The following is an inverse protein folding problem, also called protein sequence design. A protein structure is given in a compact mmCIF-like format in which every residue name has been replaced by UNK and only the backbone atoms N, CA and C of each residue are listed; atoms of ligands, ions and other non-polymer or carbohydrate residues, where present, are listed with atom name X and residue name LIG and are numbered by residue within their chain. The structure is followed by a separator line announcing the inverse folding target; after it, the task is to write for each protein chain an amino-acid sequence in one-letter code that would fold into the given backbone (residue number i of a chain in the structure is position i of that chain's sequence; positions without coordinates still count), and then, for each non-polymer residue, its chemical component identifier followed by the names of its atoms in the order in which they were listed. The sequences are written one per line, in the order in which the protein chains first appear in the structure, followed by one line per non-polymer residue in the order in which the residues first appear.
data_IF_661282540174
#
_entry.id   IF_661282540174
#
_cell.length_a   1.000
_cell.length_b   1.000
_cell.length_c   1.000
_cell.angle_alpha   90.00
_cell.angle_beta   90.00
_cell.angle_gamma   90.00
#
_symmetry.space_group_name_H-M   'P 1'
#
loop_
_entity.id
_entity.type
_entity.pdbx_description
1 polymer ?
#
# COMPACT_ATOMS: atom_id res chain seq x y z
N UNK A 1 -9.17 0.13 18.80
CA UNK A 1 -9.37 -0.52 17.63
C UNK A 1 -9.40 0.93 16.55
N UNK A 2 -8.79 0.31 15.02
CA UNK A 2 -9.10 1.04 13.96
C UNK A 2 -9.49 0.45 12.81
N UNK A 3 -10.20 0.97 12.05
CA UNK A 3 -10.05 0.41 10.80
C UNK A 3 -9.15 0.59 9.46
N UNK A 4 -8.48 -0.20 9.13
CA UNK A 4 -7.08 -0.68 8.47
C UNK A 4 -7.96 -0.69 7.05
N UNK A 5 -7.50 0.01 6.06
CA UNK A 5 -7.54 -0.92 4.83
C UNK A 5 -5.67 -1.34 4.19
N UNK A 6 -5.77 -2.74 3.94
CA UNK A 6 -4.50 -3.14 3.64
C UNK A 6 -4.31 -3.25 2.16
N UNK A 7 -3.68 -2.50 1.12
CA UNK A 7 -3.48 -2.26 -0.36
C UNK A 7 -2.43 -3.78 -0.46
N UNK A 8 -2.30 -4.09 -1.34
CA UNK A 8 -1.61 -5.37 -1.49
C UNK A 8 -1.50 -5.44 -3.43
N UNK A 9 -0.27 -5.52 -3.07
CA UNK A 9 0.30 -5.41 -4.66
C UNK A 9 1.27 -6.60 -5.18
N UNK A 10 1.76 -6.48 -6.85
CA UNK A 10 2.43 -7.77 -7.51
C UNK A 10 3.85 -7.72 -6.86
N UNK A 11 4.03 -8.10 -5.64
CA UNK A 11 5.95 -8.33 -5.75
C UNK A 11 5.82 -9.85 -4.34
N UNK A 12 6.86 -10.58 -4.43
CA UNK A 12 7.13 -11.38 -3.97
C UNK A 12 6.75 -11.14 -2.44
N UNK A 13 7.07 -10.12 -1.95
CA UNK A 13 6.50 -9.84 -0.71
C UNK A 13 5.56 -9.92 0.01
N UNK A 14 4.39 -9.85 -1.35
CA UNK A 14 3.19 -10.90 -0.79
C UNK A 14 2.66 -11.85 -0.18
N UNK A 15 4.04 -12.70 0.05
CA UNK A 15 4.21 -13.92 0.67
C UNK A 15 4.05 -13.44 2.12
N UNK A 16 4.04 -12.27 2.63
CA UNK A 16 4.31 -11.90 4.04
C UNK A 16 3.25 -11.36 4.50
N UNK A 17 1.88 -11.23 3.89
CA UNK A 17 0.71 -10.52 4.11
C UNK A 17 -0.09 -11.06 4.99
N UNK A 18 0.44 -12.60 5.02
CA UNK A 18 -0.84 -13.62 5.97
C UNK A 18 -0.11 -13.50 7.33
N UNK A 19 0.82 -12.71 7.52
CA UNK A 19 1.64 -12.63 8.94
C UNK A 19 1.25 -11.05 9.52
N UNK A 20 1.39 -10.28 8.57
CA UNK A 20 1.12 -9.17 8.75
C UNK A 20 -0.70 -8.68 9.07
N UNK A 21 -1.41 -9.59 8.75
CA UNK A 21 -2.59 -10.04 8.77
C UNK A 21 -3.07 -9.97 10.54
N UNK A 22 -2.29 -11.37 10.60
CA UNK A 22 -2.15 -11.97 11.80
C UNK A 22 -2.12 -10.51 12.86
N UNK A 23 -0.94 -10.52 12.55
CA UNK A 23 -0.21 -9.11 13.48
C UNK A 23 -1.57 -8.09 13.67
N UNK A 24 -2.08 -7.23 12.65
CA UNK A 24 -2.98 -6.42 12.99
C UNK A 24 -4.49 -6.78 13.52
N UNK A 25 -5.02 -8.05 13.09
CA UNK A 25 -6.16 -8.54 13.64
C UNK A 25 -5.46 -8.84 14.80
N UNK A 26 -4.41 -9.47 15.53
CA UNK A 26 -4.22 -9.88 17.07
C UNK A 26 -4.50 -8.40 18.09
N UNK A 27 -4.14 -7.55 17.47
CA UNK A 27 -4.08 -5.67 17.65
C UNK A 27 -5.34 -5.78 18.03
N UNK A 28 -6.10 -5.96 17.45
CA UNK A 28 -7.78 -5.60 17.93
C UNK A 28 -8.19 -4.99 17.13
N UNK A 29 -7.42 -4.64 15.59
CA UNK A 29 -8.07 -3.17 14.27
C UNK A 29 -8.61 -4.52 13.25
N UNK A 30 -9.77 -3.79 12.75
CA UNK A 30 -10.85 -4.05 12.15
C UNK A 30 -10.06 -4.17 10.66
N UNK A 31 -9.74 -5.14 9.89
CA UNK A 31 -8.96 -4.95 8.64
C UNK A 31 -9.96 -5.08 7.38
N UNK A 32 -9.64 -4.47 6.23
CA UNK A 32 -9.82 -5.30 5.12
C UNK A 32 -8.71 -4.84 4.21
N UNK A 33 -8.95 -5.88 3.14
CA UNK A 33 -7.73 -5.73 2.55
C UNK A 33 -8.20 -5.47 0.60
N UNK A 34 -7.58 -4.82 -0.16
CA UNK A 34 -7.47 -4.93 -1.28
C UNK A 34 -6.74 -4.98 -2.11
N UNK A 35 -6.50 -6.42 -3.23
CA UNK A 35 -5.34 -6.72 -3.68
C UNK A 35 -5.64 -7.09 -4.97
N UNK A 36 -4.38 -5.98 -5.80
CA UNK A 36 -4.32 -6.49 -7.22
C UNK A 36 -4.32 -7.45 -7.76
N UNK A 37 -4.54 -8.10 -9.00
CA UNK A 37 -4.63 -9.34 -9.41
C UNK A 37 -3.24 -10.09 -9.32
N UNK A 38 -2.34 -9.24 -9.36
CA UNK A 38 -1.00 -10.22 -9.25
C UNK A 38 -0.81 -10.26 -8.35
N UNK A 39 -1.38 -9.21 -6.91
CA UNK A 39 -1.08 -10.07 -5.90
C UNK A 39 -1.51 -11.43 -5.50
N UNK A 40 -2.42 -11.58 -6.17
CA UNK A 40 -3.17 -12.57 -5.73
C UNK A 40 -2.36 -13.93 -6.18
N UNK A 41 -0.86 -13.92 -7.53
CA UNK A 41 -0.04 -14.69 -7.78
C UNK A 41 0.51 -15.32 -6.48
N UNK A 42 0.86 -14.62 -5.26
CA UNK A 42 2.01 -14.57 -4.25
C UNK A 42 1.09 -15.03 -3.12
N UNK A 43 -0.44 -14.34 -2.49
CA UNK A 43 -1.02 -14.61 -1.70
C UNK A 43 -2.47 -15.19 -2.21
N UNK A 44 -3.11 -16.24 -1.14
CA UNK A 44 -4.48 -16.23 -1.70
C UNK A 44 -5.40 -15.69 -0.85
N UNK A 45 -6.47 -15.03 -1.36
CA UNK A 45 -7.70 -14.25 -1.06
C UNK A 45 -8.23 -15.26 -0.45
N UNK A 46 -8.48 -16.14 -0.16
CA UNK A 46 -9.17 -17.40 0.47
C UNK A 46 -8.32 -17.51 1.88
N UNK A 47 -7.10 -17.33 2.03
CA UNK A 47 -6.54 -17.31 3.44
C UNK A 47 -6.36 -16.42 4.41
N UNK A 48 -6.75 -15.19 3.19
CA UNK A 48 -6.60 -13.59 4.38
C UNK A 48 -7.91 -13.91 4.24
N UNK A 49 -9.06 -14.34 3.62
CA UNK A 49 -10.31 -14.19 4.69
C UNK A 49 -10.49 -14.88 5.97
N UNK A 50 -9.86 -16.25 5.64
CA UNK A 50 -9.75 -16.78 6.68
C UNK A 50 -9.02 -16.20 8.47
N UNK A 51 -8.12 -15.48 8.07
CA UNK A 51 -7.64 -14.20 9.39
C UNK A 51 -8.19 -13.68 9.36
N UNK A 52 -8.77 -12.48 8.86
CA UNK A 52 -9.39 -11.39 8.47
C UNK A 52 -10.99 -11.19 8.69
N UNK A 53 -11.44 -12.67 8.52
CA UNK A 53 -12.77 -12.83 8.62
C UNK A 53 -13.47 -12.78 7.34
N UNK A 54 -15.29 -13.22 7.29
CA UNK A 54 -15.93 -12.89 6.11
C UNK A 54 -15.78 -11.66 5.35
N UNK A 55 -16.17 -11.27 4.22
CA UNK A 55 -16.24 -10.25 3.21
C UNK A 55 -15.20 -8.90 3.73
N UNK A 56 -14.12 -9.37 3.64
CA UNK A 56 -12.80 -9.13 4.16
C UNK A 56 -11.97 -8.35 3.06
N UNK A 57 -12.23 -9.13 1.63
CA UNK A 57 -11.34 -9.27 0.83
C UNK A 57 -11.47 -8.94 -0.46
N UNK A 58 -10.94 -7.64 -1.27
CA UNK A 58 -11.60 -6.88 -2.16
C UNK A 58 -10.62 -6.94 -3.40
N UNK A 59 -11.38 -7.49 -4.37
CA UNK A 59 -10.23 -7.34 -5.90
C UNK A 59 -10.87 -6.83 -6.73
N UNK A 60 -10.48 -6.41 -8.02
CA UNK A 60 -11.23 -5.70 -9.50
C UNK A 60 -12.32 -6.53 -9.56
N UNK A 61 -12.57 -7.93 -9.10
CA UNK A 61 -14.33 -8.50 -9.83
C UNK A 61 -14.92 -8.27 -8.60
N UNK A 62 -14.57 -7.39 -7.45
CA UNK A 62 -15.74 -7.08 -6.25
C UNK A 62 -15.96 -5.53 -7.58
N UNK A 63 -14.98 -4.78 -7.30
CA UNK A 63 -15.81 -3.63 -8.20
C UNK A 63 -16.13 -3.53 -9.22
N UNK A 64 -15.82 -4.62 -10.37
CA UNK A 64 -16.47 -4.69 -11.72
C UNK A 64 -16.97 -6.44 -11.69
N UNK A 65 -17.89 -5.95 -11.22
CA UNK A 65 -18.73 -8.19 -11.11
C UNK A 65 -19.26 -8.37 -12.16
N UNK A 66 -18.15 -7.92 -13.71
CA UNK A 66 -19.51 -7.93 -14.74
C UNK A 66 -20.78 -7.94 -15.14
N UNK A 67 -21.46 -7.01 -14.49
CA UNK A 67 -22.84 -7.04 -14.30
C UNK A 67 -23.03 -5.11 -14.60
N UNK A 68 -23.87 -4.81 -15.30
CA UNK A 68 -24.21 -3.27 -15.92
C UNK A 68 -24.38 -2.73 -14.24
N UNK A 69 -23.44 -1.59 -14.17
CA UNK A 69 -23.79 -0.74 -12.98
C UNK A 69 -25.57 -0.39 -13.23
N UNK A 70 -26.31 0.07 -11.71
CA UNK A 70 -27.55 0.79 -11.31
C UNK A 70 -26.78 1.56 -10.71
N UNK A 71 -27.86 3.09 -10.53
CA UNK A 71 -27.92 4.14 -9.60
C UNK A 71 -27.08 3.61 -8.17
N UNK A 72 -28.09 2.59 -7.72
CA UNK A 72 -28.38 2.09 -6.27
C UNK A 72 -27.59 1.50 -5.95
N UNK A 73 -26.73 0.91 -7.37
CA UNK A 73 -25.24 0.22 -6.30
C UNK A 73 -24.04 1.15 -5.83
N UNK A 74 -23.29 0.66 -4.65
CA UNK A 74 -22.75 1.16 -3.91
C UNK A 74 -20.91 1.05 -4.72
N UNK A 75 -20.55 2.31 -5.16
CA UNK A 75 -19.04 2.42 -5.65
C UNK A 75 -18.13 1.89 -4.38
N UNK A 76 -17.81 0.82 -4.86
CA UNK A 76 -16.95 -0.22 -4.07
C UNK A 76 -15.39 0.77 -3.37
N UNK A 77 -14.91 1.02 -4.19
CA UNK A 77 -13.47 1.54 -4.04
C UNK A 77 -13.75 3.54 -3.26
N UNK A 78 -15.25 3.68 -3.77
CA UNK A 78 -15.48 4.89 -2.20
C UNK A 78 -16.05 4.77 -1.12
N UNK A 79 -16.33 3.36 -0.79
CA UNK A 79 -16.51 2.84 0.17
C UNK A 79 -15.53 2.32 1.26
N UNK A 80 -14.82 2.05 0.49
CA UNK A 80 -13.22 1.48 1.11
C UNK A 80 -12.93 2.63 1.84
N UNK A 81 -12.70 3.56 0.67
CA UNK A 81 -11.59 5.12 1.11
C UNK A 81 -12.54 5.83 2.59
N UNK A 82 -14.17 5.43 2.35
CA UNK A 82 -14.96 6.25 3.25
C UNK A 82 -14.51 5.12 4.67
N UNK A 83 -14.54 3.84 4.55
CA UNK A 83 -14.39 2.96 5.76
C UNK A 83 -13.06 3.76 6.58
N UNK A 84 -11.90 3.74 5.55
CA UNK A 84 -10.53 3.22 6.31
C UNK A 84 -10.11 4.42 6.98
N UNK A 85 -9.67 4.47 8.43
CA UNK A 85 -9.20 5.36 9.12
C UNK A 85 -7.63 5.12 9.15
N UNK A 86 -7.01 3.97 8.78
CA UNK A 86 -5.56 3.87 8.00
C UNK A 86 -5.43 3.40 6.75
N UNK A 87 -4.48 3.80 5.70
CA UNK A 87 -4.62 3.14 4.48
C UNK A 87 -3.06 2.43 4.34
N UNK A 88 -2.96 1.44 4.73
CA UNK A 88 -1.76 0.70 4.19
C UNK A 88 -0.95 0.11 3.33
N UNK A 89 -0.45 0.28 2.37
CA UNK A 89 0.41 -0.46 1.19
C UNK A 89 1.48 -1.34 1.31
N UNK A 90 1.02 -2.40 1.56
CA UNK A 90 2.48 -3.36 1.61
C UNK A 90 2.16 -4.92 1.34
N UNK A 91 2.77 -5.16 0.52
CA UNK A 91 3.73 -4.87 -0.38
C UNK A 91 3.33 -3.56 -1.09
N UNK A 92 4.21 -2.44 -1.40
CA UNK A 92 3.82 -1.64 -2.43
C UNK A 92 5.07 -1.85 -3.74
N UNK A 93 4.58 -2.67 -4.92
CA UNK A 93 4.94 -2.76 -6.32
C UNK A 93 5.49 -1.30 -6.94
N UNK A 94 6.49 -1.71 -8.07
CA UNK A 94 7.18 -0.47 -8.95
C UNK A 94 5.76 0.40 -10.04
N UNK A 95 4.96 -0.80 -10.39
CA UNK A 95 3.85 -0.48 -10.96
C UNK A 95 2.81 0.51 -10.46
N UNK A 96 2.25 -0.32 -9.21
CA UNK A 96 1.10 0.72 -8.19
C UNK A 96 1.98 2.07 -8.41
N UNK A 97 3.08 1.73 -7.69
CA UNK A 97 3.82 2.87 -6.97
C UNK A 97 3.57 4.40 -8.15
N UNK A 98 4.51 3.99 -9.38
CA UNK A 98 3.90 4.58 -10.95
C UNK A 98 2.65 5.12 -10.91
N UNK A 99 1.43 4.38 -10.95
CA UNK A 99 0.28 4.67 -11.15
C UNK A 99 -0.15 5.60 -10.33
N UNK A 100 -0.16 5.30 -9.03
CA UNK A 100 -0.34 6.19 -7.64
C UNK A 100 0.30 7.70 -8.23
N UNK A 101 1.60 7.36 -8.21
CA UNK A 101 2.40 9.04 -8.57
C UNK A 101 1.50 9.61 -9.70
N UNK A 102 1.28 9.03 -10.79
CA UNK A 102 0.66 9.55 -11.96
C UNK A 102 -0.78 9.34 -12.00
N UNK A 103 -1.56 9.39 -11.30
CA UNK A 103 -3.16 9.74 -10.87
C UNK A 103 -3.58 8.50 -12.19
N UNK A 104 -3.49 7.31 -12.03
CA UNK A 104 -3.72 6.75 -12.54
C UNK A 104 -4.89 5.60 -11.82
N UNK A 105 -6.27 5.38 -12.80
CA UNK A 105 -7.36 4.70 -11.29
C UNK A 105 -7.66 3.38 -12.52
N UNK A 106 -7.33 2.51 -12.81
CA UNK A 106 -7.65 1.49 -13.31
C UNK A 106 -7.79 0.07 -13.16
N UNK A 107 -7.70 0.13 -11.53
CA UNK A 107 -7.97 -1.20 -10.96
C UNK A 107 -8.45 -0.61 -9.41
N UNK A 108 -8.85 -1.79 -8.61
CA UNK A 108 -9.87 -1.32 -6.98
C UNK A 108 -8.86 -0.47 -6.74
N UNK A 109 -7.80 -0.94 -6.11
CA UNK A 109 -6.34 -0.08 -5.48
C UNK A 109 -6.28 1.12 -6.01
N UNK A 110 -5.72 1.33 -7.06
CA UNK A 110 -5.38 2.51 -7.64
C UNK A 110 -6.85 3.69 -7.61
N UNK A 111 -7.81 2.91 -7.69
CA UNK A 111 -8.95 3.89 -7.80
C UNK A 111 -9.06 4.37 -6.19
N UNK A 112 -9.21 3.71 -5.37
CA UNK A 112 -8.98 4.13 -3.79
C UNK A 112 -8.23 5.17 -3.26
N UNK A 113 -7.30 4.82 -3.87
CA UNK A 113 -5.51 5.92 -3.99
C UNK A 113 -6.13 7.29 -4.43
N UNK A 114 -6.87 6.87 -5.78
CA UNK A 114 -7.08 8.59 -6.49
C UNK A 114 -8.21 9.70 -5.72
N UNK A 115 -9.10 8.52 -5.14
CA UNK A 115 -10.61 9.00 -4.46
C UNK A 115 -9.78 9.37 -3.02
N UNK A 116 -9.12 9.22 -2.39
CA UNK A 116 -8.60 9.02 -0.95
C UNK A 116 -9.03 10.63 -0.64
N UNK A 117 -8.90 10.69 0.82
CA UNK A 117 -9.45 12.14 2.05
C UNK A 117 -7.11 12.31 1.57
N UNK A 118 -6.58 12.96 1.15
CA UNK A 118 -5.42 14.09 1.57
C UNK A 118 -5.06 13.63 3.23
N UNK A 119 -6.53 14.28 3.72
CA UNK A 119 -6.21 13.39 5.44
C UNK A 119 -5.90 12.75 5.79
N UNK A 120 -6.48 11.37 5.32
CA UNK A 120 -6.28 9.63 5.74
C UNK A 120 -5.31 9.70 5.69
N UNK A 121 -4.52 8.86 6.99
CA UNK A 121 -3.25 8.46 7.39
C UNK A 121 -2.58 7.10 6.32
N UNK A 122 -1.89 7.58 5.57
CA UNK A 122 -1.33 6.55 5.10
C UNK A 122 -0.10 5.64 5.24
N UNK A 123 0.45 4.68 4.61
CA UNK A 123 1.64 4.14 4.76
C UNK A 123 2.14 3.07 3.61
N UNK A 124 3.21 3.61 3.19
CA UNK A 124 3.40 2.89 2.06
C UNK A 124 4.51 1.96 2.42
N UNK A 125 4.64 0.96 2.11
CA UNK A 125 6.09 -0.07 2.05
C UNK A 125 6.68 -0.37 0.62
N UNK A 126 7.06 0.09 -0.20
CA UNK A 126 7.76 -0.45 -1.07
C UNK A 126 8.44 -1.59 -1.47
N UNK A 127 8.49 -2.52 -2.51
CA UNK A 127 8.82 -3.84 -2.43
C UNK A 127 9.12 -4.12 -3.76
N UNK A 128 10.46 -4.14 -3.99
CA UNK A 128 10.53 -4.42 -5.70
C UNK A 128 12.16 -4.54 -5.91
N UNK A 129 12.74 -5.26 -6.97
CA UNK A 129 14.18 -5.30 -6.95
C UNK A 129 15.34 -4.11 -7.11
N UNK A 130 16.35 -4.37 -6.55
CA UNK A 130 17.08 -3.27 -6.06
C UNK A 130 17.44 -2.37 -7.39
N UNK A 131 17.44 -2.97 -8.29
CA UNK A 131 17.90 -2.44 -9.69
C UNK A 131 16.19 -1.55 -10.38
N UNK A 132 15.26 -2.01 -9.48
CA UNK A 132 13.90 -0.92 -9.72
C UNK A 132 13.98 0.08 -8.92
N UNK A 133 14.29 -0.41 -7.19
CA UNK A 133 14.44 1.39 -6.02
C UNK A 133 15.37 1.81 -6.57
N UNK A 134 16.21 1.60 -6.98
CA UNK A 134 17.39 2.90 -6.95
C UNK A 134 17.15 3.40 -8.72
N UNK A 135 16.45 3.32 -9.74
CA UNK A 135 16.04 3.54 -10.91
C UNK A 135 15.95 5.39 -10.45
N UNK A 136 15.71 6.60 -11.17
CA UNK A 136 15.59 7.67 -10.90
C UNK A 136 14.25 7.95 -11.13
N UNK A 137 13.29 7.10 -11.66
CA UNK A 137 11.67 6.85 -11.71
C UNK A 137 11.38 7.00 -10.85
N UNK A 138 11.56 5.62 -9.54
CA UNK A 138 11.52 5.17 -8.53
C UNK A 138 11.47 6.90 -7.39
N UNK A 139 12.38 7.70 -7.39
CA UNK A 139 12.48 8.85 -6.62
C UNK A 139 11.50 9.84 -7.20
N UNK A 140 11.29 9.85 -8.35
CA UNK A 140 10.22 10.82 -9.27
C UNK A 140 8.95 10.48 -8.88
N UNK A 141 8.75 9.46 -8.50
CA UNK A 141 7.43 8.94 -7.86
C UNK A 141 7.00 9.31 -6.91
N UNK A 142 8.14 8.96 -5.89
CA UNK A 142 8.04 9.30 -4.80
C UNK A 142 7.78 10.77 -4.18
N UNK A 143 8.55 11.70 -5.24
CA UNK A 143 8.62 12.93 -4.68
C UNK A 143 7.04 13.45 -5.49
N UNK A 144 6.46 12.70 -6.22
CA UNK A 144 4.95 13.56 -7.08
C UNK A 144 3.96 12.98 -6.03
N UNK A 145 4.41 11.61 -5.49
CA UNK A 145 3.35 11.40 -4.75
C UNK A 145 3.43 12.39 -2.96
N UNK A 146 4.56 12.85 -3.09
CA UNK A 146 4.91 13.89 -1.57
C UNK A 146 4.26 15.34 -1.93
N UNK A 147 4.32 15.61 -3.57
CA UNK A 147 3.64 17.07 -3.95
C UNK A 147 2.29 16.56 -4.00
N UNK A 148 1.48 15.56 -4.43
CA UNK A 148 0.32 15.43 -3.94
C UNK A 148 -0.33 15.59 -2.29
N UNK A 149 0.45 15.63 -1.83
CA UNK A 149 0.10 15.69 -0.36
C UNK A 149 0.46 16.30 0.60
N UNK A 150 1.14 17.62 -0.59
CA UNK A 150 0.78 19.08 0.06
C UNK A 150 2.41 19.66 0.05
N UNK A 151 3.80 18.42 -0.07
CA UNK A 151 5.17 18.61 -0.02
C UNK A 151 6.21 19.22 -1.53
N UNK A 152 5.57 20.51 -1.97
CA UNK A 152 6.15 21.12 -2.98
C UNK A 152 7.59 21.18 -3.37
N UNK A 153 7.95 21.30 -4.20
CA UNK A 153 9.15 21.41 -5.07
C UNK A 153 10.47 20.53 -4.25
N UNK A 154 9.86 19.08 -4.03
CA UNK A 154 11.17 18.18 -3.90
C UNK A 154 12.04 18.14 -4.45
N UNK A 155 13.00 17.68 -4.85
CA UNK A 155 14.17 17.01 -5.46
C UNK A 155 15.36 15.88 -5.13
N UNK A 156 14.32 15.22 -4.73
CA UNK A 156 15.54 13.73 -3.48
C UNK A 156 16.93 13.48 -4.93
N UNK A 157 17.62 13.02 -4.28
CA UNK A 157 18.71 12.64 -5.31
C UNK A 157 19.00 11.31 -5.28
N UNK A 158 17.90 10.68 -4.66
CA UNK A 158 17.81 8.59 -4.99
C UNK A 158 16.40 8.58 -3.61
N UNK A 159 15.59 7.66 -4.15
CA UNK A 159 14.94 7.20 -3.46
C UNK A 159 14.85 6.88 -1.73
N UNK A 160 16.13 6.74 -1.43
CA UNK A 160 16.09 6.43 -0.12
C UNK A 160 15.97 7.90 0.99
N UNK A 161 16.55 9.01 0.21
CA UNK A 161 16.39 10.69 0.13
C UNK A 161 14.94 11.28 0.22
N UNK A 162 14.23 10.41 -0.92
CA UNK A 162 12.79 10.77 -0.80
C UNK A 162 11.98 10.24 0.26
N UNK A 163 12.12 9.23 0.72
CA UNK A 163 11.10 8.42 1.75
C UNK A 163 11.88 9.32 3.41
N UNK A 164 13.30 9.99 3.39
CA UNK A 164 13.64 10.77 4.50
C UNK A 164 12.84 11.95 4.70
N UNK A 165 13.08 12.91 3.43
CA UNK A 165 11.82 14.16 3.34
C UNK A 165 10.92 13.80 3.56
N UNK A 166 10.01 13.01 2.82
CA UNK A 166 8.25 12.56 3.52
C UNK A 166 8.21 11.98 4.79
N UNK A 167 9.35 11.61 5.31
CA UNK A 167 8.85 10.79 6.59
C UNK A 167 9.06 12.12 7.57
N UNK A 168 9.86 12.69 7.33
CA UNK A 168 10.20 14.29 8.29
C UNK A 168 8.90 15.05 8.44
N UNK A 169 8.63 15.66 6.95
CA UNK A 169 8.03 16.79 6.52
C UNK A 169 6.60 16.33 6.63
N UNK A 170 6.00 15.32 6.50
CA UNK A 170 4.19 14.89 6.38
C UNK A 170 4.06 14.13 7.69
N UNK A 171 3.16 14.52 8.28
CA UNK A 171 2.48 13.58 9.12
C UNK A 171 1.84 12.60 9.18
N UNK A 172 0.97 12.78 8.36
CA UNK A 172 -0.29 11.86 7.46
C UNK A 172 0.67 10.88 6.80
N UNK A 173 1.62 10.38 5.80
CA UNK A 173 1.68 10.23 5.26
C UNK A 173 3.63 9.31 5.90
N UNK A 174 3.79 8.17 5.58
CA UNK A 174 5.08 7.31 5.76
C UNK A 174 5.30 6.51 4.38
N UNK A 175 6.49 6.25 4.10
CA UNK A 175 7.33 5.77 3.35
C UNK A 175 8.05 4.97 4.07
N UNK A 176 8.10 3.51 4.56
CA UNK A 176 9.25 2.88 4.69
C UNK A 176 10.26 2.50 3.87
N UNK A 177 11.75 2.97 4.42
CA UNK A 177 12.82 2.26 3.28
C UNK A 177 12.53 0.71 3.12
N UNK A 178 12.57 0.33 1.83
CA UNK A 178 13.09 -1.22 1.79
C UNK A 178 14.19 -1.77 2.59
N UNK A 179 14.13 -3.03 2.79
CA UNK A 179 15.66 -3.80 3.33
C UNK A 179 16.85 -4.16 2.38
N UNK A 180 17.89 -3.93 2.97
CA UNK A 180 18.68 -4.66 2.72
C UNK A 180 18.98 -6.39 3.08
N UNK A 181 18.57 -7.18 1.71
CA UNK A 181 18.47 -8.59 1.95
C UNK A 181 19.10 -9.74 0.72
N UNK A 182 19.07 -10.94 0.64
CA UNK A 182 18.93 -11.71 -0.14
C UNK A 182 17.38 -11.78 -0.63
N UNK A 183 17.69 -11.26 -1.70
CA UNK A 183 16.26 -11.36 -2.80
C UNK A 183 15.75 -12.34 -3.61
N UNK A 184 14.50 -12.76 -3.54
CA UNK A 184 14.45 -13.96 -4.63
C UNK A 184 14.81 -14.18 -5.92
N UNK A 185 15.65 -13.19 -6.54
CA UNK A 185 15.94 -13.58 -7.27
C UNK A 185 17.49 -13.64 -7.45
N UNK A 186 17.97 -14.35 -5.94
CA UNK A 186 19.12 -14.29 -5.48
C UNK A 186 20.37 -13.40 -5.36
N UNK A 187 20.43 -11.96 -5.70
CA UNK A 187 20.77 -10.80 -5.72
C UNK A 187 21.01 -10.89 -4.32
N UNK A 188 22.19 -9.72 -3.34
CA UNK A 188 21.93 -9.11 -2.13
C UNK A 188 21.66 -7.75 -2.64
N UNK A 189 20.52 -7.26 -1.71
CA UNK A 189 20.37 -5.52 -2.08
C UNK A 189 19.44 -5.28 -1.45
N UNK A 190 18.71 -3.91 -1.80
CA UNK A 190 18.32 -3.04 -0.84
C UNK A 190 17.01 -2.94 -1.98
N UNK A 191 15.71 -3.46 -1.25
CA UNK A 191 14.46 -4.01 -1.98
C UNK A 191 13.55 -5.10 -1.26
N UNK A 192 13.61 -5.52 -0.49
CA UNK A 192 12.90 -6.29 0.05
C UNK A 192 11.79 -5.51 1.42
N UNK A 193 10.87 -5.82 1.23
CA UNK A 193 10.24 -5.06 1.82
C UNK A 193 10.17 -4.86 3.57
N UNK A 194 9.85 -3.33 4.38
CA UNK A 194 10.45 -3.27 5.56
C UNK A 194 9.63 -4.64 6.59
N UNK A 195 10.33 -4.78 7.29
CA UNK A 195 10.09 -5.69 8.40
C UNK A 195 8.49 -6.10 8.98
N UNK A 196 7.35 -6.88 9.24
CA UNK A 196 6.87 -6.38 9.70
C UNK A 196 6.46 -5.44 11.11
N UNK A 197 7.38 -5.98 12.43
CA UNK A 197 7.39 -4.83 13.45
C UNK A 197 7.83 -3.56 12.87
N UNK A 198 8.39 -2.88 11.83
CA UNK A 198 8.88 -1.72 11.65
C UNK A 198 7.37 -1.30 11.03
N UNK A 199 6.55 -1.81 10.33
CA UNK A 199 5.25 -1.41 9.20
C UNK A 199 4.48 -1.83 10.89
N UNK A 200 4.05 -1.96 11.69
CA UNK A 200 2.99 -2.19 12.96
C UNK A 200 3.59 -1.27 13.67
N UNK A 201 4.68 -0.95 14.00
CA UNK A 201 5.48 0.16 15.03
C UNK A 201 5.23 1.40 13.93
N UNK A 202 5.11 1.62 13.14
CA UNK A 202 4.48 3.05 11.76
C UNK A 202 3.08 2.99 11.79
N UNK A 203 2.16 2.27 11.93
CA UNK A 203 0.91 2.17 12.19
C UNK A 203 0.52 2.72 13.04
N UNK A 204 1.13 2.21 14.23
CA UNK A 204 0.75 2.76 15.45
C UNK A 204 0.62 4.22 16.03
N UNK A 205 1.85 4.76 15.32
CA UNK A 205 2.66 6.73 15.08
C UNK A 205 1.69 6.95 14.44
N UNK A 206 0.96 6.28 12.95
CA UNK A 206 -0.13 6.66 11.85
C UNK A 206 -1.58 7.21 13.15
N UNK A 207 -2.15 5.87 13.56
CA UNK A 207 -3.32 5.88 14.49
C UNK A 207 -3.27 6.70 15.72
N UNK A 208 -2.23 7.24 16.21
CA UNK A 208 -2.32 8.26 17.27
C UNK A 208 -2.34 9.71 16.93
N UNK A 209 -2.28 10.16 15.79
CA UNK A 209 -2.19 11.44 15.37
C UNK A 209 -3.36 12.25 15.65
#
# INVERSE_FOLDING_TARGET
MAKILLGVTGSVAAIKVEELAIHLVNENHELRIVMTNHAAYFVSPAKLEAICGKNSIFTDVNEWPNQLYSREDKVLHIELRKWAELFIIAPLDANTLAKMALGLADNCLTSIWRARDIATPVLLAPAMNTQMWQKPATARHLALIAEENGLLNIAPSNPDHACEIINISLKNLKVLQPEEKLLACGDLGVGAMASIDKIIETSKQLLSL
#
